data_IF_194429167572
#
_entry.id   IF_194429167572
#
_cell.length_a   1.000
_cell.length_b   1.000
_cell.length_c   1.000
_cell.angle_alpha   90.00
_cell.angle_beta   90.00
_cell.angle_gamma   90.00
#
_symmetry.space_group_name_H-M   'P 1'
#
loop_
_entity.id
_entity.type
_entity.pdbx_description
1 polymer ?
#
# COMPACT_ATOMS: atom_id res chain seq x y z
N UNK A 1 12.27 -6.86 7.01
CA UNK A 1 12.60 -6.32 7.75
C UNK A 1 12.91 -5.94 9.33
N UNK A 2 12.72 -5.61 10.21
CA UNK A 2 13.11 -4.84 11.72
C UNK A 2 12.11 -3.58 11.83
N UNK A 3 11.08 -3.63 11.97
CA UNK A 3 10.06 -2.59 12.28
C UNK A 3 10.68 -1.31 12.95
N UNK A 4 10.83 -0.43 12.46
CA UNK A 4 11.26 0.55 13.16
C UNK A 4 9.86 1.50 13.83
N UNK A 5 10.05 2.14 14.85
CA UNK A 5 8.89 3.13 15.47
C UNK A 5 7.80 3.61 14.86
N UNK A 6 8.85 4.71 13.99
CA UNK A 6 7.42 5.64 13.18
C UNK A 6 6.89 4.58 11.97
N UNK A 7 8.16 3.36 11.28
CA UNK A 7 6.94 3.01 10.48
C UNK A 7 6.24 1.93 11.06
N UNK A 8 6.01 1.22 11.91
CA UNK A 8 5.14 0.74 13.04
C UNK A 8 3.79 1.19 13.08
N UNK A 9 3.95 2.63 13.70
CA UNK A 9 3.17 2.99 14.20
C UNK A 9 2.25 3.51 12.85
N UNK A 10 2.84 4.27 11.71
CA UNK A 10 2.45 4.77 10.47
C UNK A 10 1.46 3.93 9.83
N UNK A 11 2.07 2.44 9.85
CA UNK A 11 1.67 1.47 9.25
C UNK A 11 0.15 0.79 9.61
N UNK A 12 -0.04 0.93 11.13
CA UNK A 12 -0.76 0.89 12.00
C UNK A 12 -1.97 1.59 11.71
N UNK A 13 -1.59 2.76 11.43
CA UNK A 13 -2.58 4.60 11.05
C UNK A 13 -3.13 3.86 9.46
N UNK A 14 -2.42 4.01 9.10
CA UNK A 14 -2.76 3.78 7.85
C UNK A 14 -3.58 2.46 7.12
N UNK A 15 -3.45 1.15 7.87
CA UNK A 15 -4.46 0.13 8.18
C UNK A 15 -5.82 0.49 8.61
N UNK A 16 -5.76 1.48 9.92
CA UNK A 16 -6.62 1.41 10.57
C UNK A 16 -8.21 2.73 9.21
N UNK A 17 -6.89 3.43 8.70
CA UNK A 17 -7.91 4.09 7.67
C UNK A 17 -8.50 4.21 6.85
N UNK A 18 -7.85 2.43 6.08
CA UNK A 18 -8.28 1.81 4.81
C UNK A 18 -9.26 0.96 5.19
N UNK A 19 -9.45 0.76 6.56
CA UNK A 19 -10.11 -0.45 6.91
C UNK A 19 -11.76 0.15 7.16
N UNK A 20 -11.73 1.61 6.78
CA UNK A 20 -13.24 2.73 6.62
C UNK A 20 -14.10 2.24 5.52
N UNK A 21 -12.81 2.07 4.25
CA UNK A 21 -13.12 1.85 2.89
C UNK A 21 -13.84 0.75 2.31
N UNK A 22 -15.36 0.58 3.03
CA UNK A 22 -16.27 -0.46 2.56
C UNK A 22 -15.86 -1.20 1.42
N UNK A 23 -15.82 -0.21 0.24
CA UNK A 23 -15.25 -1.23 -1.01
C UNK A 23 -14.28 -1.42 -1.44
N UNK A 24 -13.21 -1.83 -0.04
CA UNK A 24 -12.34 -2.79 -0.79
C UNK A 24 -11.92 -3.83 0.70
N UNK A 25 -11.09 -4.86 0.73
CA UNK A 25 -10.59 -5.94 1.43
C UNK A 25 -8.70 -5.34 1.98
N UNK A 26 -8.93 -5.08 2.93
CA UNK A 26 -7.53 -4.49 3.08
C UNK A 26 -6.51 -6.23 4.04
N UNK A 27 -5.46 -6.20 3.25
CA UNK A 27 -4.78 -6.98 3.60
C UNK A 27 -2.81 -6.57 4.07
N UNK A 28 -2.45 -7.15 5.02
CA UNK A 28 -0.98 -6.26 5.45
C UNK A 28 -0.33 -7.82 5.23
N UNK A 29 0.77 -6.87 4.50
CA UNK A 29 2.47 -8.46 4.38
C UNK A 29 1.90 -9.34 3.35
N UNK A 30 0.66 -9.32 2.77
CA UNK A 30 0.19 -10.40 1.72
C UNK A 30 1.61 -10.74 0.52
N UNK A 31 1.96 -11.68 0.20
CA UNK A 31 3.12 -12.03 -0.63
C UNK A 31 2.12 -12.39 -2.35
N UNK A 32 2.48 -11.41 -2.91
CA UNK A 32 2.14 -11.59 -4.57
C UNK A 32 3.31 -11.90 -5.18
N UNK A 33 2.99 -13.16 -6.35
CA UNK A 33 3.62 -13.49 -7.24
C UNK A 33 3.57 -13.20 -8.55
N UNK A 34 4.84 -12.27 -9.04
CA UNK A 34 5.33 -11.57 -9.87
C UNK A 34 6.47 -12.36 -10.61
N UNK A 35 6.21 -12.78 -11.58
CA UNK A 35 7.45 -12.66 -13.00
C UNK A 35 7.86 -14.72 -12.47
N UNK A 36 7.21 -15.50 -11.47
CA UNK A 36 7.49 -16.17 -10.53
C UNK A 36 8.38 -16.06 -9.12
N UNK A 37 8.35 -14.54 -9.11
CA UNK A 37 9.18 -14.40 -7.74
C UNK A 37 7.99 -13.53 -6.68
N UNK A 38 8.29 -13.63 -5.06
CA UNK A 38 7.58 -13.22 -4.20
C UNK A 38 7.73 -11.60 -4.24
N UNK A 39 6.74 -11.11 -4.33
CA UNK A 39 6.77 -9.64 -3.31
C UNK A 39 5.73 -9.12 -2.50
N UNK A 40 6.17 -8.41 -1.12
CA UNK A 40 5.46 -8.36 -0.24
C UNK A 40 5.05 -6.92 0.26
N UNK A 41 4.45 -6.10 -0.01
CA UNK A 41 3.72 -5.04 0.12
C UNK A 41 3.40 -4.66 1.12
N UNK A 42 3.95 -3.59 2.39
CA UNK A 42 3.20 -3.44 3.28
C UNK A 42 1.77 -3.98 3.74
N UNK A 43 1.41 -3.03 2.87
CA UNK A 43 -0.40 -3.11 2.62
C UNK A 43 -0.44 -3.12 1.49
N UNK A 44 -1.90 -3.74 0.89
CA UNK A 44 -2.33 -4.29 -0.25
C UNK A 44 -3.92 -4.16 -0.33
N UNK A 45 -4.75 -3.00 -1.18
CA UNK A 45 -6.11 -3.72 -1.15
C UNK A 45 -6.68 -4.43 -2.65
N UNK A 46 -7.46 -5.61 -2.48
CA UNK A 46 -8.37 -5.80 -3.52
C UNK A 46 -9.69 -4.91 -3.13
N UNK A 47 -10.64 -4.98 -4.26
CA UNK A 47 -11.83 -4.76 -4.46
C UNK A 47 -12.72 -5.71 -3.45
N UNK A 48 -13.85 -5.22 -2.76
CA UNK A 48 -14.39 -6.04 -1.70
C UNK A 48 -14.70 -7.50 -1.88
N UNK A 49 -14.02 -8.53 -1.15
CA UNK A 49 -14.36 -9.68 -1.28
C UNK A 49 -14.61 -10.53 0.26
N UNK A 50 -15.07 -11.45 0.27
CA UNK A 50 -15.19 -12.14 1.31
C UNK A 50 -13.96 -12.97 1.49
N UNK A 51 -13.67 -12.85 2.76
CA UNK A 51 -12.64 -13.58 3.27
C UNK A 51 -12.93 -14.71 4.39
N UNK A 52 -13.00 -16.23 3.43
CA UNK A 52 -12.95 -16.91 4.48
C UNK A 52 -12.36 -17.96 5.34
N UNK A 53 -12.07 -17.86 6.48
CA UNK A 53 -10.91 -17.55 7.03
C UNK A 53 -11.11 -19.59 7.80
N UNK A 54 -11.30 -20.49 7.01
CA UNK A 54 -12.20 -21.88 7.34
C UNK A 54 -10.73 -22.42 6.06
N UNK A 55 -10.39 -21.49 5.25
CA UNK A 55 -9.91 -22.20 3.73
C UNK A 55 -8.65 -22.22 4.62
N UNK A 56 -7.81 -23.19 3.37
CA UNK A 56 -6.56 -23.61 3.90
C UNK A 56 -5.69 -21.99 3.61
N UNK A 57 -4.66 -22.01 4.84
CA UNK A 57 -3.86 -21.08 4.24
C UNK A 57 -2.97 -20.87 3.09
N UNK A 58 -3.21 -20.43 1.64
CA UNK A 58 -2.72 -20.32 0.79
C UNK A 58 -1.26 -18.76 1.14
N UNK A 59 -0.24 -19.47 0.62
CA UNK A 59 0.62 -18.16 1.66
C UNK A 59 0.83 -17.35 0.00
N UNK A 60 0.77 -17.47 -1.16
CA UNK A 60 0.63 -16.50 -2.60
C UNK A 60 -0.69 -16.49 -3.21
N UNK A 61 -0.83 -15.20 -3.38
CA UNK A 61 -2.19 -15.22 -4.39
C UNK A 61 -2.03 -14.25 -5.97
N UNK A 62 -2.26 -15.45 -7.15
CA UNK A 62 -1.67 -14.98 -8.47
C UNK A 62 -2.50 -13.95 -8.81
N UNK A 63 -3.53 -13.55 -8.22
CA UNK A 63 -4.25 -11.98 -8.29
C UNK A 63 -3.81 -10.96 -7.80
N UNK A 64 -3.48 -9.73 -8.47
CA UNK A 64 -2.83 -8.58 -8.56
C UNK A 64 -3.61 -7.91 -7.99
N UNK A 65 -3.24 -7.11 -6.24
CA UNK A 65 -4.35 -5.79 -5.69
C UNK A 65 -4.47 -5.01 -6.65
N UNK A 66 -5.43 -3.86 -6.17
CA UNK A 66 -5.66 -2.79 -7.07
C UNK A 66 -4.93 -1.52 -6.47
N UNK A 67 -4.33 -1.30 -5.22
CA UNK A 67 -3.08 -0.56 -4.83
C UNK A 67 -2.63 -1.72 -3.77
N UNK A 68 -1.20 -1.09 -3.59
CA UNK A 68 -0.28 -1.28 -3.34
C UNK A 68 0.50 -0.35 -2.34
N UNK A 69 1.00 -0.68 -1.05
CA UNK A 69 1.26 0.60 -0.10
C UNK A 69 2.38 0.24 0.37
N UNK A 70 3.93 1.07 0.67
CA UNK A 70 4.62 0.80 0.68
C UNK A 70 5.04 2.26 1.33
N UNK A 71 6.17 1.68 3.61
CA UNK A 71 5.75 2.64 3.92
C UNK A 71 7.05 2.26 4.27
N UNK A 72 8.18 4.30 3.84
CA UNK A 72 9.38 4.05 3.84
C UNK A 72 10.19 4.06 5.38
N UNK A 73 10.66 3.06 5.76
CA UNK A 73 11.77 2.25 6.65
C UNK A 73 13.16 3.27 6.60
N UNK A 74 13.66 2.64 8.12
CA UNK A 74 15.01 3.23 7.94
C UNK A 74 15.77 2.18 6.98
N UNK A 75 15.44 1.29 6.87
CA UNK A 75 16.36 0.15 6.05
C UNK A 75 16.54 -0.17 4.85
N UNK A 76 15.03 0.75 4.17
CA UNK A 76 15.16 0.49 2.96
C UNK A 76 15.16 1.66 2.02
N UNK A 77 15.83 2.29 0.77
CA UNK A 77 16.10 3.28 0.30
C UNK A 77 14.76 3.77 -0.10
N UNK A 78 14.42 5.31 -1.00
CA UNK A 78 13.71 5.34 -1.78
C UNK A 78 13.64 4.73 -3.26
N UNK A 79 14.87 4.35 -3.66
CA UNK A 79 14.94 3.80 -5.03
C UNK A 79 14.70 2.55 -4.97
N UNK A 80 14.73 1.56 -3.64
CA UNK A 80 14.14 0.16 -4.09
C UNK A 80 12.95 0.08 -3.40
N UNK A 81 11.64 0.97 -3.46
CA UNK A 81 10.42 1.26 -3.22
C UNK A 81 10.24 1.50 -4.85
N UNK A 82 10.93 2.79 -5.14
CA UNK A 82 10.48 2.90 -6.46
C UNK A 82 10.25 2.07 -7.49
N UNK A 83 11.48 1.06 -7.27
CA UNK A 83 11.92 -0.01 -8.31
C UNK A 83 10.50 -1.45 -8.12
N UNK A 84 10.20 -1.41 -6.65
CA UNK A 84 8.90 -2.18 -6.41
C UNK A 84 7.38 -1.70 -7.35
N UNK A 85 7.68 -0.59 -7.22
CA UNK A 85 6.24 0.20 -7.87
C UNK A 85 6.29 -0.31 -9.21
N UNK A 86 7.69 -0.13 -10.09
CA UNK A 86 7.85 -0.23 -11.27
C UNK A 86 7.23 -2.04 -11.32
N UNK A 87 7.58 -3.06 -11.06
CA UNK A 87 7.16 -4.51 -10.94
C UNK A 87 5.54 -3.91 -10.79
N UNK A 88 5.07 -3.81 -9.50
CA UNK A 88 3.90 -3.70 -9.54
C UNK A 88 2.60 -2.93 -10.87
N UNK A 89 3.25 -2.14 -11.08
CA UNK A 89 2.22 -1.57 -12.13
C UNK A 89 2.65 -2.10 -13.40
N UNK A 90 3.99 -3.24 -13.92
CA UNK A 90 4.12 -4.00 -14.66
C UNK A 90 2.99 -5.46 -14.38
N UNK A 91 3.00 -5.31 -13.39
CA UNK A 91 2.18 -6.56 -13.01
C UNK A 91 0.70 -6.12 -12.68
N UNK A 92 0.02 -5.05 -13.49
CA UNK A 92 -1.39 -4.48 -13.72
C UNK A 92 -1.88 -4.11 -12.22
N UNK A 93 -0.87 -3.69 -11.21
CA UNK A 93 -1.28 -2.96 -9.95
C UNK A 93 -1.95 -1.62 -10.58
N UNK A 94 -3.00 -1.23 -10.06
CA UNK A 94 -3.46 0.35 -10.90
C UNK A 94 -2.98 1.46 -10.17
N UNK A 95 -2.86 1.52 -8.33
CA UNK A 95 -2.40 2.63 -8.11
C UNK A 95 -1.17 2.20 -7.09
N UNK A 96 -0.08 2.72 -6.74
CA UNK A 96 0.86 2.65 -5.61
C UNK A 96 1.00 4.12 -4.86
N UNK A 97 1.17 3.48 -3.13
CA UNK A 97 1.08 4.56 -2.26
C UNK A 97 2.22 5.11 -1.58
N UNK A 98 3.60 5.82 -1.39
CA UNK A 98 4.69 5.65 -0.59
C UNK A 98 4.02 6.50 0.60
N UNK A 99 4.26 6.00 1.90
CA UNK A 99 4.04 6.62 2.89
C UNK A 99 5.44 6.70 3.48
N UNK A 100 5.94 8.17 3.81
CA UNK A 100 7.08 8.93 4.09
C UNK A 100 6.69 9.14 5.71
N UNK A 101 6.80 8.59 6.64
CA UNK A 101 6.57 8.83 7.99
C UNK A 101 7.39 10.15 8.60
N UNK A 102 8.64 10.26 8.42
CA UNK A 102 9.48 11.25 9.27
C UNK A 102 9.29 12.31 8.58
N UNK A 103 8.49 12.61 6.41
CA UNK A 103 8.00 14.06 6.68
C UNK A 103 6.33 14.28 6.47
N UNK A 104 5.88 13.27 6.92
CA UNK A 104 4.28 13.46 7.42
C UNK A 104 3.72 13.63 6.13
N UNK A 105 3.95 12.76 4.73
CA UNK A 105 3.65 12.93 3.84
C UNK A 105 3.39 11.51 2.62
N UNK A 106 2.16 11.24 2.10
CA UNK A 106 2.42 10.62 1.29
C UNK A 106 1.85 10.75 0.18
N UNK A 107 2.48 9.80 -0.89
CA UNK A 107 2.82 10.33 -2.34
C UNK A 107 2.04 9.16 -2.67
N UNK A 108 1.23 9.61 -4.08
CA UNK A 108 0.22 8.32 -4.75
C UNK A 108 0.63 8.48 -5.97
N UNK A 109 1.04 7.24 -6.47
CA UNK A 109 1.14 7.06 -7.91
C UNK A 109 0.59 6.43 -8.47
N UNK A 110 -0.36 6.96 -9.81
CA UNK A 110 -1.15 5.87 -11.06
C UNK A 110 -0.49 5.53 -11.88
N UNK A 111 0.71 5.64 -12.03
CA UNK A 111 1.76 5.13 -13.08
C UNK A 111 2.91 5.55 -12.50
N UNK A 112 4.20 4.59 -13.20
CA UNK A 112 5.89 5.40 -12.74
C UNK A 112 6.28 6.60 -13.03
N UNK A 113 5.28 7.66 -14.11
CA UNK A 113 5.08 8.60 -14.29
C UNK A 113 4.78 10.13 -13.63
N UNK A 114 3.40 8.93 -13.02
CA UNK A 114 2.75 10.26 -12.22
C UNK A 114 2.36 10.34 -10.92
N UNK A 115 2.71 11.17 -10.37
CA UNK A 115 2.68 11.38 -8.81
C UNK A 115 2.16 12.63 -8.21
N UNK A 116 1.24 12.12 -6.92
CA UNK A 116 1.10 13.74 -6.69
C UNK A 116 0.86 13.39 -4.78
N UNK A 117 1.61 14.30 -4.43
CA UNK A 117 2.20 14.40 -2.85
C UNK A 117 1.39 15.40 -2.37
N UNK A 118 0.48 14.93 -0.88
CA UNK A 118 -0.05 15.17 0.03
C UNK A 118 0.84 15.23 1.40
N UNK A 119 0.85 16.48 2.30
CA UNK A 119 1.25 17.33 3.19
C UNK A 119 -0.07 17.64 4.01
N UNK A 120 -1.66 18.05 3.69
CA UNK A 120 -1.79 18.59 3.86
C UNK A 120 -2.99 18.00 3.72
N UNK A 121 -4.26 18.53 4.22
CA UNK A 121 -5.28 18.16 3.36
C UNK A 121 -6.31 15.85 3.49
N UNK A 122 -7.06 15.87 2.13
CA UNK A 122 -6.83 15.02 2.20
C UNK A 122 -6.26 14.10 1.41
N UNK A 123 -5.73 12.74 1.05
CA UNK A 123 -5.16 11.79 0.32
C UNK A 123 -5.87 11.68 -0.68
N UNK A 124 -5.99 11.88 -1.97
CA UNK A 124 -6.76 11.88 -2.65
C UNK A 124 -5.70 10.09 -4.04
N UNK A 125 -6.88 9.15 -4.57
CA UNK A 125 -6.59 8.25 -5.05
C UNK A 125 -7.73 8.49 -6.24
N UNK A 126 -7.60 9.38 -7.21
CA UNK A 126 -8.64 9.21 -8.42
C UNK A 126 -8.84 8.38 -9.12
N UNK A 127 -7.82 7.25 -9.27
CA UNK A 127 -7.60 6.10 -10.15
C UNK A 127 -9.08 5.22 -9.38
N UNK A 128 -8.75 4.69 -8.15
CA UNK A 128 -9.19 3.59 -7.34
C UNK A 128 -10.77 4.86 -6.29
N UNK A 129 -10.70 6.30 -6.69
CA UNK A 129 -11.72 7.04 -5.83
C UNK A 129 -11.77 6.65 -4.61
N UNK A 130 -10.62 7.28 -4.27
CA UNK A 130 -10.05 7.08 -2.71
C UNK A 130 -10.08 8.37 -2.16
N UNK A 131 -10.31 8.46 -1.01
CA UNK A 131 -10.35 9.81 -0.08
C UNK A 131 -10.11 9.37 1.16
N UNK A 132 -9.23 9.54 1.88
CA UNK A 132 -8.74 9.63 3.00
C UNK A 132 -7.88 10.55 3.82
N UNK A 133 -9.02 11.22 4.92
CA UNK A 133 -7.82 12.42 5.62
C UNK A 133 -6.04 12.14 5.70
N UNK A 134 -5.19 13.37 5.96
CA UNK A 134 -4.11 12.73 6.06
C UNK A 134 -3.79 12.51 7.71
N UNK A 135 -4.48 13.34 8.62
CA UNK A 135 -4.56 13.15 9.75
C UNK A 135 -5.00 12.09 10.49
N UNK A 136 -5.68 11.14 9.53
CA UNK A 136 -5.83 9.42 9.72
C UNK A 136 -4.49 8.99 9.89
N UNK A 137 -3.55 9.36 9.35
CA UNK A 137 -2.37 8.73 9.47
C UNK A 137 -1.31 9.23 10.01
N UNK A 138 -1.55 10.67 10.29
CA UNK A 138 0.25 11.33 11.07
C UNK A 138 -0.57 12.13 12.76
N UNK A 139 -1.95 11.96 12.74
CA UNK A 139 -2.33 12.57 13.79
C UNK A 139 -2.92 11.34 14.73
#
# INVERSE_FOLDING_TARGET
MLPSYNYSYAKARVIGALLRLEKFTVFSELSLRIDGKNYTPDVCLYPKRDVDLSLRDTRDLDEMPVLAIEILSHTQTLEEILDRFGLYFGAVVKSCWLVVPVAGAVVVYSSSEKAQRFRTGDIIDEQLNIQVPLEDIFD
#
